data_IF_462137083117
#
_entry.id   IF_462137083117
#
_cell.length_a   1.000
_cell.length_b   1.000
_cell.length_c   1.000
_cell.angle_alpha   90.00
_cell.angle_beta   90.00
_cell.angle_gamma   90.00
#
_symmetry.space_group_name_H-M   'P 1'
#
loop_
_entity.id
_entity.type
_entity.pdbx_description
1 polymer ?
#
# COMPACT_ATOMS: atom_id res chain seq x y z
N UNK A 1 24.75 4.47 0.47
CA UNK A 1 23.26 4.75 0.27
C UNK A 1 23.02 4.40 2.39
N UNK A 2 22.81 5.40 3.25
CA UNK A 2 22.36 5.39 3.95
C UNK A 2 21.14 4.56 4.21
N UNK A 3 21.37 2.82 5.22
CA UNK A 3 20.06 2.28 5.33
C UNK A 3 19.28 2.60 5.85
N UNK A 4 18.00 2.67 5.49
CA UNK A 4 16.78 3.18 6.36
C UNK A 4 16.50 2.95 7.20
N UNK A 5 16.18 1.35 7.82
CA UNK A 5 16.23 0.22 8.11
C UNK A 5 17.03 -0.63 8.75
N UNK A 6 17.64 -0.18 9.77
CA UNK A 6 18.74 -1.68 10.64
C UNK A 6 18.32 -2.84 10.38
N UNK A 7 19.11 -3.40 10.92
CA UNK A 7 18.88 -5.10 10.13
C UNK A 7 17.45 -5.96 11.42
N UNK A 8 17.33 -5.25 12.63
CA UNK A 8 17.01 -5.54 13.08
C UNK A 8 15.01 -5.00 13.26
N UNK A 9 15.00 -4.12 12.38
CA UNK A 9 14.22 -3.13 12.32
C UNK A 9 13.40 -4.11 11.06
N UNK A 10 13.96 -4.83 10.19
CA UNK A 10 13.23 -5.45 9.05
C UNK A 10 12.59 -6.68 9.73
N UNK A 11 13.04 -7.21 10.64
CA UNK A 11 12.64 -8.70 11.16
C UNK A 11 11.40 -8.52 11.25
N UNK A 12 10.65 -10.36 10.90
CA UNK A 12 9.20 -10.09 10.97
C UNK A 12 9.58 -11.48 12.62
N UNK A 13 8.39 -11.53 12.90
CA UNK A 13 8.10 -12.39 13.79
C UNK A 13 8.45 -14.14 13.21
N UNK A 14 7.52 -13.98 12.36
CA UNK A 14 7.50 -15.30 10.95
C UNK A 14 8.08 -15.08 9.93
N UNK A 15 9.96 -15.48 10.00
CA UNK A 15 10.58 -15.04 9.06
C UNK A 15 10.41 -16.48 8.26
N UNK A 16 9.63 -17.18 8.44
CA UNK A 16 9.65 -18.26 6.98
C UNK A 16 9.20 -16.99 5.36
N UNK A 17 9.09 -18.22 4.05
CA UNK A 17 9.07 -16.84 3.15
C UNK A 17 7.38 -16.79 3.13
N UNK A 18 7.22 -15.64 2.52
CA UNK A 18 6.09 -14.85 3.09
C UNK A 18 4.99 -15.73 1.81
N UNK A 19 5.31 -16.26 0.50
CA UNK A 19 4.43 -16.89 -0.30
C UNK A 19 3.76 -17.97 0.56
N UNK A 20 4.69 -18.97 1.56
CA UNK A 20 3.79 -19.90 1.98
C UNK A 20 2.91 -19.33 3.23
N UNK A 21 2.60 -18.38 3.98
CA UNK A 21 1.60 -16.89 4.21
C UNK A 21 0.76 -17.05 3.73
N UNK A 22 0.88 -16.28 2.41
CA UNK A 22 -0.10 -16.08 1.37
C UNK A 22 -0.40 -17.08 0.73
N UNK A 23 -0.38 -18.74 0.74
CA UNK A 23 -0.44 -19.49 -0.61
C UNK A 23 -2.32 -19.77 -0.42
N UNK A 24 -2.60 -19.46 0.99
CA UNK A 24 -4.33 -19.76 0.71
C UNK A 24 -4.93 -18.68 0.73
N UNK A 25 -5.63 -18.08 -0.15
CA UNK A 25 -6.59 -17.49 -0.49
C UNK A 25 -7.60 -16.69 0.92
N UNK A 26 -7.61 -15.33 0.47
CA UNK A 26 -8.41 -14.63 1.42
C UNK A 26 -9.30 -13.87 0.93
N UNK A 27 -10.60 -14.26 0.67
CA UNK A 27 -11.72 -13.45 -0.17
C UNK A 27 -12.29 -12.49 0.93
N UNK A 28 -11.71 -12.10 1.66
CA UNK A 28 -12.55 -11.06 2.51
C UNK A 28 -11.79 -9.88 2.36
N UNK A 29 -12.40 -8.63 2.52
CA UNK A 29 -11.65 -7.04 3.02
C UNK A 29 -10.90 -7.39 4.28
N UNK A 30 -9.82 -6.69 4.30
CA UNK A 30 -8.66 -6.97 5.82
C UNK A 30 -8.98 -5.48 6.93
N UNK A 31 -10.14 -4.87 6.24
CA UNK A 31 -10.63 -3.16 7.21
C UNK A 31 -12.05 -3.24 6.45
N UNK A 32 -13.03 -2.36 7.70
CA UNK A 32 -14.22 -1.91 7.84
C UNK A 32 -14.84 -0.90 6.51
N UNK A 33 -15.71 -0.86 6.21
CA UNK A 33 -16.69 -0.15 5.03
C UNK A 33 -16.13 1.14 5.07
N UNK A 34 -15.77 2.31 6.18
CA UNK A 34 -15.70 3.22 6.70
C UNK A 34 -14.25 3.29 5.55
N UNK A 35 -12.76 2.48 6.27
CA UNK A 35 -11.64 3.02 5.49
C UNK A 35 -12.10 2.60 3.76
N UNK A 36 -12.66 1.55 3.77
CA UNK A 36 -13.23 1.33 1.90
C UNK A 36 -13.60 2.76 1.31
N UNK A 37 -14.77 3.39 1.94
CA UNK A 37 -15.04 4.59 1.09
C UNK A 37 -13.84 5.72 1.35
N UNK A 38 -13.32 5.86 2.08
CA UNK A 38 -12.61 6.99 2.23
C UNK A 38 -11.61 6.49 1.48
N UNK A 39 -11.30 5.65 1.29
CA UNK A 39 -9.74 4.22 -0.01
C UNK A 39 -10.81 5.48 -1.18
N UNK A 40 -11.51 4.71 -1.26
CA UNK A 40 -12.40 4.55 -2.80
C UNK A 40 -12.59 6.71 -3.18
N UNK A 41 -12.77 7.21 -2.39
CA UNK A 41 -13.27 8.75 -2.45
C UNK A 41 -11.63 9.34 -2.61
N UNK A 42 -10.44 8.67 -1.60
CA UNK A 42 -9.13 9.27 -2.61
C UNK A 42 -9.24 8.86 -3.61
N UNK A 43 -9.34 8.01 -4.24
CA UNK A 43 -9.00 7.35 -5.47
C UNK A 43 -9.66 7.99 -6.15
N UNK A 44 -10.88 8.64 -6.10
CA UNK A 44 -11.69 9.67 -6.98
C UNK A 44 -11.46 10.84 -7.29
N UNK A 45 -10.94 11.64 -6.22
CA UNK A 45 -9.91 12.85 -6.17
C UNK A 45 -8.70 12.76 -6.99
N UNK A 46 -7.95 12.15 -6.87
CA UNK A 46 -6.77 11.29 -7.40
C UNK A 46 -5.94 10.90 -8.37
N UNK A 47 -6.87 10.00 -8.77
CA UNK A 47 -6.70 9.57 -10.25
C UNK A 47 -7.49 10.09 -11.66
N UNK A 48 -6.85 10.22 -12.17
CA UNK A 48 -7.28 11.02 -13.50
C UNK A 48 -7.74 9.62 -14.33
N UNK A 49 -9.16 9.86 -15.40
CA UNK A 49 -9.33 8.87 -16.47
C UNK A 49 -8.42 8.67 -17.48
N UNK A 50 -8.48 7.30 -17.78
CA UNK A 50 -7.94 6.93 -18.72
C UNK A 50 -6.14 6.71 -18.61
N UNK A 51 -5.90 6.53 -17.63
CA UNK A 51 -4.68 6.47 -16.03
C UNK A 51 -3.71 4.98 -16.87
N UNK A 52 -2.83 4.80 -16.63
CA UNK A 52 -2.03 3.32 -16.04
C UNK A 52 -1.65 3.21 -14.84
N UNK A 53 -2.59 2.72 -13.91
CA UNK A 53 -2.35 2.29 -12.87
C UNK A 53 -1.32 0.93 -12.11
N UNK A 54 -0.46 0.82 -11.58
CA UNK A 54 0.07 -0.25 -11.05
C UNK A 54 -0.63 -0.87 -9.60
N UNK A 55 -1.34 -1.69 -9.42
CA UNK A 55 -1.91 -1.84 -7.80
C UNK A 55 -0.76 -2.72 -7.16
N UNK A 56 -0.25 -2.17 -6.56
CA UNK A 56 1.18 -2.60 -5.64
C UNK A 56 0.92 -3.68 -4.01
N UNK A 57 0.46 -4.77 -3.96
CA UNK A 57 0.52 -5.87 -3.42
C UNK A 57 -1.46 -5.51 -2.88
N UNK A 58 -1.73 -5.97 -4.41
CA UNK A 58 -3.34 -6.32 -4.58
C UNK A 58 -3.54 -7.46 -4.54
N UNK A 59 -5.02 -7.64 -4.17
CA UNK A 59 -5.70 -8.80 -3.63
C UNK A 59 -6.40 -9.08 -5.06
N UNK A 60 -8.03 -9.56 -4.53
CA UNK A 60 -9.35 -9.91 -5.06
C UNK A 60 -9.83 -8.54 -5.44
N UNK A 61 -9.77 -7.44 -4.81
CA UNK A 61 -10.22 -6.19 -5.13
C UNK A 61 -9.60 -5.07 -4.66
N UNK A 62 -9.52 -3.84 -5.90
CA UNK A 62 -8.86 -2.85 -6.18
C UNK A 62 -9.14 -1.37 -5.01
N UNK A 63 -10.83 -1.69 -4.41
CA UNK A 63 -11.51 0.09 -3.78
C UNK A 63 -11.40 0.80 -4.88
N UNK A 64 -11.11 0.32 -6.49
CA UNK A 64 -11.01 1.48 -7.12
C UNK A 64 -12.51 2.19 -7.85
N UNK A 65 -12.85 3.46 -7.80
CA UNK A 65 -14.06 3.99 -7.79
C UNK A 65 -14.85 3.30 -9.18
N UNK A 66 -15.90 3.01 -9.09
CA UNK A 66 -17.25 2.17 -10.56
C UNK A 66 -16.66 3.38 -11.49
N UNK A 67 -17.25 4.35 -11.43
CA UNK A 67 -17.75 5.79 -12.36
C UNK A 67 -16.41 6.46 -13.17
N UNK A 68 -14.82 5.40 -12.40
CA UNK A 68 -13.61 6.63 -13.17
C UNK A 68 -13.13 5.00 -14.62
N UNK A 69 -12.98 5.09 -15.72
CA UNK A 69 -12.85 4.54 -16.28
C UNK A 69 -10.90 4.59 -16.53
N UNK A 70 -10.32 3.60 -16.42
CA UNK A 70 -8.75 3.31 -16.48
C UNK A 70 -8.22 2.93 -17.81
N UNK A 71 -7.28 2.96 -18.55
CA UNK A 71 -6.63 2.42 -19.33
C UNK A 71 -6.22 1.06 -19.41
N UNK A 72 -5.81 1.00 -17.76
CA UNK A 72 -4.96 -0.18 -17.70
C UNK A 72 -4.93 -0.57 -16.22
N UNK A 73 -4.94 -1.33 -15.67
CA UNK A 73 -4.81 -1.57 -14.25
C UNK A 73 -3.80 -2.92 -14.07
N UNK A 74 -2.52 -2.95 -14.09
CA UNK A 74 -1.57 -3.92 -13.73
C UNK A 74 -1.53 -4.19 -12.17
N UNK A 75 -2.13 -5.94 -11.65
CA UNK A 75 -1.81 -6.06 -10.97
C UNK A 75 -0.58 -6.67 -9.96
N UNK A 76 -0.11 -6.59 -8.92
CA UNK A 76 0.63 -7.72 -8.60
C UNK A 76 0.47 -8.01 -6.70
N UNK A 77 0.73 -8.98 -6.51
CA UNK A 77 0.71 -9.63 -5.05
C UNK A 77 1.15 -11.05 -5.09
N UNK A 78 1.12 -11.61 -4.11
CA UNK A 78 1.70 -12.83 -3.39
C UNK A 78 0.63 -14.34 -3.71
N UNK A 79 -0.73 -14.07 -3.99
CA UNK A 79 -1.62 -15.23 -4.18
C UNK A 79 -2.61 -14.88 -5.62
N UNK A 80 -2.37 -16.01 -6.61
CA UNK A 80 -2.81 -15.88 -7.82
C UNK A 80 -3.82 -15.85 -7.83
N UNK A 81 -4.78 -16.50 -7.16
CA UNK A 81 -6.03 -16.74 -7.01
C UNK A 81 -6.84 -15.84 -6.43
N UNK A 82 -6.22 -14.91 -5.45
CA UNK A 82 -6.90 -13.52 -5.66
C UNK A 82 -6.83 -13.17 -6.34
N UNK A 83 -5.57 -12.60 -6.44
CA UNK A 83 -5.68 -11.77 -8.23
C UNK A 83 -6.12 -12.03 -9.46
N UNK A 84 -6.44 -13.04 -9.84
CA UNK A 84 -7.19 -13.57 -10.89
C UNK A 84 -8.71 -13.46 -10.83
N UNK A 85 -9.04 -13.42 -9.14
CA UNK A 85 -10.67 -12.96 -9.29
C UNK A 85 -10.91 -11.71 -9.33
N UNK A 86 -10.05 -10.73 -9.09
CA UNK A 86 -10.12 -9.08 -8.96
C UNK A 86 -10.40 -8.62 -10.48
N UNK A 87 -11.51 -8.04 -10.84
CA UNK A 87 -12.25 -7.69 -11.90
C UNK A 87 -11.84 -6.26 -12.42
N UNK A 88 -11.14 -5.95 -11.64
CA UNK A 88 -10.17 -4.63 -12.28
C UNK A 88 -9.54 -4.53 -12.82
N UNK A 89 -8.41 -6.02 -12.66
CA UNK A 89 -7.64 -6.06 -13.22
C UNK A 89 -7.04 -6.76 -14.80
N UNK A 90 -6.18 -5.92 -15.42
CA UNK A 90 -6.08 -6.15 -17.11
C UNK A 90 -5.35 -6.93 -17.30
N UNK A 91 -4.23 -7.62 -16.13
CA UNK A 91 -3.26 -8.17 -15.99
C UNK A 91 -2.83 -8.14 -14.61
N UNK A 92 -2.00 -9.32 -14.16
CA UNK A 92 -1.43 -9.14 -13.15
C UNK A 92 -0.14 -10.35 -12.87
N UNK A 93 1.13 -10.28 -12.13
CA UNK A 93 1.88 -11.15 -11.85
C UNK A 93 1.95 -11.29 -10.08
N UNK A 94 2.78 -12.65 -9.81
CA UNK A 94 2.84 -12.66 -8.60
C UNK A 94 4.27 -12.67 -8.11
N UNK A 95 4.94 -11.76 -7.22
CA UNK A 95 6.50 -11.87 -6.78
C UNK A 95 6.75 -11.62 -5.47
N UNK A 96 7.47 -12.48 -4.87
CA UNK A 96 7.53 -11.79 -3.26
C UNK A 96 8.73 -10.54 -3.50
N UNK A 97 8.69 -9.50 -3.44
CA UNK A 97 9.15 -8.38 -2.98
C UNK A 97 10.22 -8.13 -2.06
N UNK A 98 9.68 -8.96 -1.44
CA UNK A 98 11.02 -9.11 -0.56
C UNK A 98 12.21 -9.78 -0.97
N UNK A 99 12.41 -10.93 -1.58
CA UNK A 99 13.47 -11.80 -2.19
C UNK A 99 13.96 -10.86 -3.23
N UNK A 100 12.70 -10.49 -4.28
CA UNK A 100 13.17 -9.82 -5.51
C UNK A 100 12.48 -8.85 -5.59
N UNK A 101 12.65 -7.05 -5.53
CA UNK A 101 12.08 -5.91 -5.19
C UNK A 101 12.02 -5.75 -6.72
N UNK A 102 12.94 -6.20 -7.81
CA UNK A 102 12.53 -5.43 -8.97
C UNK A 102 11.94 -5.91 -9.56
N UNK A 103 10.41 -5.05 -10.19
CA UNK A 103 9.30 -4.94 -10.61
C UNK A 103 9.78 -5.44 -12.42
N UNK A 104 9.17 -6.57 -12.80
CA UNK A 104 8.74 -6.67 -14.21
C UNK A 104 8.34 -5.78 -14.86
N UNK A 105 8.32 -4.50 -14.86
CA UNK A 105 7.75 -3.64 -15.77
C UNK A 105 8.79 -2.70 -16.19
N UNK A 106 8.22 -1.95 -17.72
CA UNK A 106 9.25 -0.86 -18.01
C UNK A 106 8.84 0.49 -17.40
N UNK A 107 10.14 0.70 -17.47
CA UNK A 107 10.60 2.71 -16.75
C UNK A 107 9.30 3.45 -17.27
N UNK A 108 8.52 4.26 -16.35
CA UNK A 108 8.04 5.52 -17.03
C UNK A 108 6.44 5.04 -17.44
N UNK A 109 6.19 3.76 -17.08
CA UNK A 109 4.47 3.30 -18.01
C UNK A 109 3.34 3.64 -17.19
N UNK A 110 3.52 3.95 -15.85
CA UNK A 110 2.15 4.18 -14.97
C UNK A 110 2.08 5.39 -14.63
N UNK A 111 1.05 6.03 -14.61
CA UNK A 111 0.48 7.50 -13.97
C UNK A 111 0.15 7.47 -12.78
N UNK A 112 0.15 6.20 -12.12
CA UNK A 112 -0.29 5.92 -10.64
C UNK A 112 0.63 4.64 -10.04
N UNK A 113 0.60 4.55 -9.14
CA UNK A 113 0.97 3.38 -8.22
C UNK A 113 0.30 3.49 -6.97
N UNK A 114 -0.16 2.51 -6.42
CA UNK A 114 -1.20 2.30 -5.59
C UNK A 114 -0.74 0.94 -4.55
N UNK A 115 -0.35 1.23 -3.02
CA UNK A 115 -0.74 0.17 -2.10
C UNK A 115 -1.57 0.25 -1.31
N UNK A 116 -2.50 -0.99 -1.17
CA UNK A 116 -3.58 -0.73 0.16
C UNK A 116 -3.21 -1.26 0.74
N UNK A 117 -2.95 -1.43 2.35
CA UNK A 117 -3.00 -2.03 3.55
C UNK A 117 -1.52 -3.12 3.64
N UNK A 118 -1.08 -3.27 2.99
CA UNK A 118 0.08 -3.85 2.81
C UNK A 118 1.95 -3.49 2.75
N UNK A 119 2.28 -1.74 3.12
CA UNK A 119 2.94 -1.50 2.83
C UNK A 119 4.30 -2.02 4.14
N UNK A 120 3.24 -2.44 5.60
CA UNK A 120 3.86 -3.32 6.76
C UNK A 120 4.69 -4.31 6.47
N UNK A 121 4.70 -5.10 5.65
CA UNK A 121 5.91 -6.34 5.72
C UNK A 121 6.67 -5.96 4.85
N UNK A 122 7.29 -4.94 4.18
CA UNK A 122 8.04 -4.16 2.75
C UNK A 122 9.59 -4.43 4.20
N UNK A 123 10.26 -5.11 3.89
CA UNK A 123 12.02 -5.19 4.55
C UNK A 123 13.18 -4.52 3.94
N UNK A 124 12.53 -3.74 2.43
CA UNK A 124 13.67 -3.47 1.96
C UNK A 124 12.84 -2.40 1.11
N UNK A 125 12.69 -0.81 1.73
CA UNK A 125 11.63 -0.12 1.19
C UNK A 125 12.69 0.62 0.13
N UNK A 126 13.83 0.63 0.52
CA UNK A 126 14.61 1.73 -0.38
C UNK A 126 14.69 1.23 -2.11
N UNK A 127 14.75 -0.24 -1.92
CA UNK A 127 14.75 -0.75 -3.21
C UNK A 127 13.73 -1.11 -4.10
N UNK A 128 12.17 -1.05 -3.19
CA UNK A 128 10.68 -1.21 -3.39
C UNK A 128 10.58 0.37 -4.13
N UNK A 129 10.70 1.46 -3.39
CA UNK A 129 10.58 2.88 -3.52
C UNK A 129 11.46 3.52 -4.80
N UNK A 130 12.59 2.96 -4.77
CA UNK A 130 13.12 3.44 -6.30
C UNK A 130 12.82 2.26 -7.25
N UNK A 131 12.09 1.46 -7.25
CA UNK A 131 11.38 0.61 -8.39
C UNK A 131 9.87 1.21 -8.88
N UNK A 132 9.04 1.71 -7.33
CA UNK A 132 8.14 2.56 -7.62
C UNK A 132 8.60 4.28 -8.16
N UNK A 133 9.68 4.64 -7.79
CA UNK A 133 10.28 5.56 -8.92
C UNK A 133 10.49 5.52 -10.51
N UNK A 134 10.98 4.44 -10.80
CA UNK A 134 11.06 3.90 -11.51
C UNK A 134 10.19 3.83 -12.82
N UNK A 135 9.06 3.15 -12.20
CA UNK A 135 7.71 2.44 -12.99
C UNK A 135 6.93 3.83 -13.23
N UNK A 136 6.90 4.66 -12.40
CA UNK A 136 6.06 5.84 -12.68
C UNK A 136 6.46 6.84 -14.00
N UNK A 137 5.53 7.48 -14.42
CA UNK A 137 5.63 8.63 -15.26
C UNK A 137 6.26 9.74 -14.43
N UNK A 138 6.70 11.47 -15.29
CA UNK A 138 7.26 12.37 -14.78
C UNK A 138 5.75 12.55 -14.40
N UNK A 139 5.95 13.13 -13.49
CA UNK A 139 4.68 13.71 -12.63
C UNK A 139 3.53 12.53 -12.13
N UNK A 140 3.82 11.34 -12.22
CA UNK A 140 2.97 10.19 -11.96
C UNK A 140 2.83 10.03 -10.39
N UNK A 141 1.79 9.73 -9.42
CA UNK A 141 1.26 9.76 -8.16
C UNK A 141 1.63 8.63 -7.38
N UNK A 142 1.69 8.35 -6.47
CA UNK A 142 1.93 7.17 -5.50
C UNK A 142 1.01 7.30 -4.14
N UNK A 143 0.48 6.41 -4.08
CA UNK A 143 -0.36 6.67 -2.79
C UNK A 143 -0.37 5.45 -1.77
N UNK A 144 0.06 5.23 -0.96
CA UNK A 144 0.01 4.16 0.48
C UNK A 144 -0.56 4.69 0.98
N UNK A 145 -1.67 3.50 1.31
CA UNK A 145 -2.98 3.68 2.35
C UNK A 145 -3.01 2.83 3.43
N UNK A 146 -2.93 3.01 4.20
CA UNK A 146 -2.98 1.89 5.56
C UNK A 146 -3.90 2.55 6.81
N UNK A 147 -4.71 1.59 7.66
CA UNK A 147 -5.16 1.01 8.56
C UNK A 147 -4.18 0.82 9.98
N UNK A 148 -4.26 0.77 11.34
CA UNK A 148 -3.92 0.11 12.31
C UNK A 148 -4.01 -1.72 12.22
N UNK A 149 -4.50 -2.45 11.41
CA UNK A 149 -4.44 -3.63 10.97
C UNK A 149 -3.65 -4.08 10.21
N UNK A 150 -2.80 -5.37 10.82
CA UNK A 150 -1.99 -5.84 10.07
C UNK A 150 -1.45 -7.30 10.45
N UNK A 151 -1.11 -8.00 9.85
CA UNK A 151 -1.03 -9.40 9.43
C UNK A 151 0.62 -9.43 10.80
N UNK A 152 0.20 -9.33 12.23
CA UNK A 152 1.18 -9.02 13.25
C UNK A 152 2.64 -10.07 13.26
N UNK A 153 2.21 -11.06 12.84
CA UNK A 153 3.63 -12.35 12.41
C UNK A 153 4.22 -11.74 11.06
N UNK A 154 3.96 -11.07 10.12
CA UNK A 154 4.72 -11.00 8.92
C UNK A 154 4.87 -9.27 9.00
N UNK A 155 4.21 -8.69 9.55
CA UNK A 155 4.75 -6.81 9.67
C UNK A 155 5.84 -7.17 10.46
N UNK A 156 6.71 -6.33 9.52
CA UNK A 156 8.30 -5.64 10.03
C UNK A 156 8.47 -5.43 11.45
N UNK A 157 9.35 -5.73 12.29
CA UNK A 157 9.82 -4.78 13.74
C UNK A 157 9.47 -3.04 13.30
N UNK A 158 10.19 -2.11 12.71
CA UNK A 158 9.77 -1.00 12.40
C UNK A 158 8.41 -0.46 12.56
N UNK A 159 7.43 -1.53 12.20
CA UNK A 159 5.58 -1.53 11.47
C UNK A 159 5.43 -1.72 12.97
N UNK A 160 5.51 -2.71 13.56
CA UNK A 160 5.00 -3.55 15.25
C UNK A 160 5.05 -2.68 15.64
N UNK A 161 6.71 -2.34 16.51
CA UNK A 161 6.95 -1.29 17.49
C UNK A 161 6.78 0.61 17.63
N UNK A 162 6.37 0.35 16.19
CA UNK A 162 5.52 2.08 16.11
C UNK A 162 4.37 2.61 16.46
N UNK A 163 4.19 3.24 17.03
CA UNK A 163 2.77 4.00 16.53
C UNK A 163 2.42 4.47 15.94
N UNK A 164 0.70 4.78 15.72
CA UNK A 164 0.47 5.16 14.53
C UNK A 164 0.75 6.20 13.54
N UNK A 165 1.16 6.97 14.64
CA UNK A 165 2.10 8.95 14.38
C UNK A 165 3.78 7.69 13.39
N UNK A 166 4.44 7.15 14.31
CA UNK A 166 5.50 6.55 13.55
C UNK A 166 5.64 5.88 12.29
N UNK A 167 4.43 5.11 12.49
CA UNK A 167 3.99 4.18 10.99
C UNK A 167 3.86 5.10 9.83
N UNK A 168 3.37 6.76 10.18
CA UNK A 168 2.79 8.00 9.02
C UNK A 168 4.90 8.22 8.47
N UNK A 169 5.70 8.43 10.15
CA UNK A 169 6.68 9.01 9.75
C UNK A 169 7.75 8.03 9.05
N UNK A 170 6.98 6.91 9.10
CA UNK A 170 8.10 5.86 8.47
C UNK A 170 7.77 5.70 7.14
N UNK A 171 6.86 5.43 6.67
CA UNK A 171 6.37 5.58 5.24
C UNK A 171 6.68 7.26 4.79
N UNK A 172 6.55 8.24 5.10
CA UNK A 172 7.18 9.73 4.83
C UNK A 172 9.01 9.18 4.57
N UNK A 173 9.35 8.67 5.47
CA UNK A 173 10.87 8.55 5.22
C UNK A 173 11.07 7.19 3.81
N UNK A 174 10.34 6.38 3.99
CA UNK A 174 10.63 5.76 2.56
C UNK A 174 10.74 6.35 1.48
N UNK A 175 9.60 7.74 1.35
CA UNK A 175 9.89 8.59 0.31
C UNK A 175 11.34 9.89 0.04
N UNK A 176 11.12 10.02 1.15
CA UNK A 176 12.48 10.87 1.06
C UNK A 176 13.77 10.29 1.09
N UNK A 177 14.15 8.47 1.25
CA UNK A 177 14.97 8.03 1.29
C UNK A 177 15.22 7.80 -0.56
N UNK A 178 14.64 7.95 -1.62
CA UNK A 178 14.15 7.85 -2.88
C UNK A 178 14.25 9.47 -3.61
N UNK A 179 15.58 10.07 -4.15
CA UNK A 179 15.38 11.07 -4.48
C UNK A 179 14.61 11.24 -5.42
N UNK A 180 14.20 12.12 -6.11
CA UNK A 180 12.73 12.59 -7.65
C UNK A 180 11.25 12.40 -7.01
N UNK A 181 10.74 12.04 -6.21
CA UNK A 181 9.67 12.20 -5.10
C UNK A 181 9.57 13.60 -4.78
N UNK A 182 8.12 14.31 -4.46
CA UNK A 182 7.87 15.45 -4.13
C UNK A 182 7.87 15.57 -2.22
N UNK A 183 8.00 16.31 -1.76
CA UNK A 183 7.31 16.01 -0.70
C UNK A 183 6.46 15.68 -0.07
N UNK A 184 6.40 14.34 0.87
CA UNK A 184 5.10 13.78 1.22
C UNK A 184 4.04 14.42 1.77
N UNK A 185 2.54 14.92 1.07
CA UNK A 185 1.49 14.87 1.60
C UNK A 185 0.74 13.66 2.41
N UNK A 186 0.07 13.91 4.08
CA UNK A 186 -0.23 13.08 4.73
C UNK A 186 -1.80 13.18 4.91
N UNK A 187 -2.50 12.27 4.53
CA UNK A 187 -4.33 11.98 4.85
C UNK A 187 -4.45 11.70 6.00
N UNK A 188 -4.99 11.91 7.37
CA UNK A 188 -5.20 11.44 8.65
C UNK A 188 -6.61 11.63 8.54
N UNK A 189 -7.13 10.35 9.09
CA UNK A 189 -9.03 10.12 9.83
C UNK A 189 -9.13 9.26 10.45
N UNK A 190 -8.99 9.95 11.84
CA UNK A 190 -9.10 8.90 12.33
C UNK A 190 -10.83 8.61 13.01
N UNK A 191 -10.84 6.92 13.30
CA UNK A 191 -12.35 7.26 13.33
C UNK A 191 -12.89 7.76 15.16
N UNK A 192 -13.91 8.61 14.80
CA UNK A 192 -14.41 9.45 15.56
C UNK A 192 -15.52 8.69 16.15
N UNK A 193 -15.56 8.11 17.26
CA UNK A 193 -17.07 7.48 18.08
C UNK A 193 -17.10 8.65 18.88
N UNK A 194 -18.60 9.18 18.81
CA UNK A 194 -18.55 10.29 19.81
C UNK A 194 -18.44 9.57 21.48
N UNK A 195 -17.74 10.33 22.88
CA UNK A 195 -17.52 9.43 23.56
C UNK A 195 -18.86 9.05 24.45
N UNK A 196 -20.27 9.12 24.21
CA UNK A 196 -20.91 8.43 24.87
C UNK A 196 -21.39 6.94 24.87
N UNK A 197 -20.42 6.48 22.89
CA UNK A 197 -20.86 5.44 22.28
C UNK A 197 -19.59 4.85 22.85
N UNK A 198 -18.58 4.96 22.99
CA UNK A 198 -17.17 4.64 23.58
C UNK A 198 -17.44 3.80 24.80
N UNK A 199 -17.81 4.81 25.49
CA UNK A 199 -18.88 4.63 27.20
C UNK A 199 -19.53 3.02 27.08
N UNK A 200 -19.99 3.01 25.60
CA UNK A 200 -21.12 1.83 25.70
C UNK A 200 -20.67 0.63 25.04
N UNK A 201 -19.19 0.46 25.07
CA UNK A 201 -18.31 -0.61 24.15
C UNK A 201 -18.33 -0.46 22.79
N UNK A 202 -19.22 0.35 22.31
CA UNK A 202 -18.54 0.46 20.93
C UNK A 202 -17.54 1.02 19.82
N UNK A 203 -16.95 0.16 19.64
CA UNK A 203 -15.58 0.07 18.99
C UNK A 203 -15.53 1.30 17.44
N UNK A 204 -14.17 2.06 17.94
CA UNK A 204 -14.14 2.74 16.31
C UNK A 204 -14.30 2.02 15.18
N UNK A 205 -14.50 2.39 14.02
CA UNK A 205 -14.02 1.87 12.87
C UNK A 205 -12.60 1.79 12.79
N UNK A 206 -11.64 1.21 11.35
CA UNK A 206 -10.78 0.83 11.07
C UNK A 206 -10.15 2.49 10.98
N UNK A 207 -9.14 3.26 11.39
CA UNK A 207 -8.60 4.38 11.08
C UNK A 207 -7.75 4.27 9.84
N UNK A 208 -7.74 5.46 8.99
CA UNK A 208 -7.68 5.70 7.59
C UNK A 208 -6.00 6.57 7.72
N UNK A 209 -5.19 6.31 6.97
CA UNK A 209 -3.85 6.86 6.96
C UNK A 209 -3.62 6.80 5.42
N UNK A 210 -3.32 7.97 4.57
CA UNK A 210 -2.67 8.14 3.04
C UNK A 210 -1.32 8.70 3.14
N UNK A 211 -0.08 8.10 2.83
CA UNK A 211 0.75 9.23 2.25
C UNK A 211 0.83 9.00 0.88
N UNK A 212 1.50 10.22 0.56
CA UNK A 212 0.76 10.55 -1.17
C UNK A 212 2.21 11.61 -1.28
N UNK A 213 2.91 11.40 -2.54
CA UNK A 213 3.96 11.54 -2.95
C UNK A 213 4.03 11.25 -4.65
N UNK A 214 4.34 12.77 -5.59
CA UNK A 214 4.50 12.76 -6.86
C UNK A 214 5.83 12.95 -7.21
N UNK A 215 6.07 11.75 -8.49
CA UNK A 215 7.07 11.72 -9.23
C UNK A 215 7.83 13.08 -9.88
N UNK A 216 8.53 13.94 -9.62
CA UNK A 216 9.08 15.20 -10.03
C UNK A 216 9.63 15.16 -11.34
N UNK A 217 10.28 14.93 -11.30
CA UNK A 217 10.97 14.53 -12.83
C UNK A 217 10.58 12.59 -13.61
#
# INVERSE_FOLDING_TARGET
MNMLLNPNQREKLDPTDDKLFYDQPRFVTHVDTGFIQQLTDLYRDRLKPNSRIFDMMSSWVSHLPDDVQFEHIEGHGLNAAELARNPRLNHYFVQNLNLDPKFPLPDQSFDAVLNTVSVQYVQYPEAIFTEIHRVLKPGGIVIISFSNRMFYQKAIAAWRDGSERDRVELVKNYFKAVPGFSAPEVIIKQSQIPPVFQMLGMGGGDPFYAVIASRVE
#
